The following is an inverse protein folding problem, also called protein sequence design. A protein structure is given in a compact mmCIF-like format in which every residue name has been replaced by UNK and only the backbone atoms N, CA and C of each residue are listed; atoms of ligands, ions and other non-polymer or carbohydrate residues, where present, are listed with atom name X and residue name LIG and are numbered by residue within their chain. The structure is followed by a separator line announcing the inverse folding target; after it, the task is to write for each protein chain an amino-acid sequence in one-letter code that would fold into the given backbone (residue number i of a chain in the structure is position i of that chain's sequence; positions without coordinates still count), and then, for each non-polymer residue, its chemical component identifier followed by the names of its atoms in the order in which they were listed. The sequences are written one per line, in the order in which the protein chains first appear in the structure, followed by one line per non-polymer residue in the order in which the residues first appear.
data_IF_697039497647
#
_entry.id   IF_697039497647
#
_cell.length_a   1.000
_cell.length_b   1.000
_cell.length_c   1.000
_cell.angle_alpha   90.00
_cell.angle_beta   90.00
_cell.angle_gamma   90.00
#
_symmetry.space_group_name_H-M   'P 1'
#
loop_
_entity.id
_entity.type
_entity.pdbx_description
1 polymer ?
#
# COMPACT_ATOMS: atom_id res chain seq x y z
N UNK A 1 -20.91 3.86 13.57
CA UNK A 1 -21.14 3.79 11.96
C UNK A 1 -20.89 2.60 11.38
N UNK A 2 -21.88 2.07 10.84
CA UNK A 2 -21.60 0.66 10.40
C UNK A 2 -21.04 0.52 8.72
N UNK A 3 -19.88 -0.34 8.74
CA UNK A 3 -19.41 -0.39 7.86
C UNK A 3 -20.44 -1.02 7.26
N UNK A 4 -20.43 -0.78 5.35
CA UNK A 4 -20.91 -1.57 4.30
C UNK A 4 -20.62 -2.93 4.12
N UNK A 5 -21.17 -3.95 4.22
CA UNK A 5 -21.58 -5.49 3.92
C UNK A 5 -20.88 -6.16 2.71
N UNK A 6 -21.29 -4.93 1.41
CA UNK A 6 -21.04 -5.53 0.36
C UNK A 6 -20.20 -4.31 -0.45
N UNK A 7 -19.41 -4.21 -1.60
CA UNK A 7 -18.96 -3.56 -2.59
C UNK A 7 -20.01 -2.40 -3.05
N UNK A 8 -20.77 -3.26 -3.28
CA UNK A 8 -22.22 -2.48 -3.72
C UNK A 8 -22.84 -1.30 -2.58
N UNK A 9 -22.70 -1.56 -1.62
CA UNK A 9 -22.72 -0.57 -0.47
C UNK A 9 -22.06 0.96 -0.52
N UNK A 10 -21.00 0.87 -0.90
CA UNK A 10 -19.57 1.57 -1.04
C UNK A 10 -20.73 2.80 -1.36
N UNK A 11 -20.80 4.04 -0.81
CA UNK A 11 -20.88 5.53 -1.61
C UNK A 11 -19.90 5.52 -2.73
N UNK A 12 -20.55 6.00 -4.27
CA UNK A 12 -19.81 5.83 -5.43
C UNK A 12 -18.52 6.91 -5.00
N UNK A 13 -18.69 7.78 -4.52
CA UNK A 13 -17.97 8.65 -3.92
C UNK A 13 -16.67 7.68 -3.72
N UNK A 14 -16.62 6.62 -3.14
CA UNK A 14 -15.14 6.12 -2.40
C UNK A 14 -14.96 5.14 -3.49
N UNK A 15 -15.78 5.20 -4.65
CA UNK A 15 -15.19 4.10 -5.59
C UNK A 15 -15.09 4.91 -6.98
N UNK A 16 -13.83 5.62 -6.99
CA UNK A 16 -14.04 6.59 -7.99
C UNK A 16 -13.18 5.17 -8.96
N UNK A 17 -13.06 5.61 -10.46
CA UNK A 17 -12.10 4.44 -10.97
C UNK A 17 -10.63 5.33 -11.37
N UNK A 18 -9.55 5.20 -11.18
CA UNK A 18 -8.57 6.35 -11.36
C UNK A 18 -8.05 6.11 -12.49
N UNK A 19 -8.01 7.12 -13.37
CA UNK A 19 -7.52 6.74 -14.58
C UNK A 19 -5.99 6.72 -14.82
N UNK A 20 -5.56 6.38 -16.48
CA UNK A 20 -3.91 6.16 -16.11
C UNK A 20 -3.70 6.97 -17.27
N UNK A 21 -2.09 7.21 -17.30
CA UNK A 21 -1.23 8.34 -18.06
C UNK A 21 -0.11 7.11 -17.80
N UNK A 22 0.34 7.48 -19.26
CA UNK A 22 1.86 7.06 -19.94
C UNK A 22 3.07 7.52 -19.10
N UNK A 23 3.74 7.03 -18.48
CA UNK A 23 5.17 7.59 -18.51
C UNK A 23 6.26 6.47 -18.65
N UNK A 24 7.35 7.28 -19.67
CA UNK A 24 8.37 6.37 -19.94
C UNK A 24 7.77 4.71 -20.41
N UNK A 25 6.67 5.23 -21.07
CA UNK A 25 6.55 3.80 -21.58
C UNK A 25 5.19 2.94 -20.39
N UNK A 26 5.01 3.30 -19.52
CA UNK A 26 4.47 2.71 -18.36
C UNK A 26 2.96 2.86 -18.25
N UNK A 27 1.78 2.63 -18.31
CA UNK A 27 0.49 3.09 -17.69
C UNK A 27 0.09 2.97 -16.50
N UNK A 28 0.38 3.80 -15.56
CA UNK A 28 0.22 4.24 -14.18
C UNK A 28 -0.66 5.09 -13.79
N UNK A 29 -1.36 4.88 -12.76
CA UNK A 29 -2.11 5.71 -12.33
C UNK A 29 -2.29 7.01 -12.15
N UNK A 30 -2.69 7.86 -12.17
CA UNK A 30 -2.86 9.52 -12.30
C UNK A 30 -2.30 9.97 -10.91
N UNK A 31 -2.87 9.14 -9.59
CA UNK A 31 -2.70 9.39 -8.11
C UNK A 31 -0.85 9.53 -8.09
N UNK A 32 -0.42 8.30 -8.99
CA UNK A 32 0.86 8.02 -8.59
C UNK A 32 1.94 8.60 -9.66
N UNK A 33 1.00 8.39 -10.98
CA UNK A 33 1.96 10.01 -11.77
C UNK A 33 2.24 11.70 -11.22
N UNK A 34 1.12 11.86 -10.62
CA UNK A 34 1.57 13.20 -9.95
C UNK A 34 2.39 13.19 -9.04
N UNK A 35 3.09 12.53 -8.02
CA UNK A 35 4.32 12.21 -7.71
C UNK A 35 5.35 11.60 -8.39
N UNK A 36 5.37 11.25 -9.43
CA UNK A 36 6.87 10.70 -10.20
C UNK A 36 7.70 11.28 -10.12
N UNK A 37 8.10 12.31 -9.69
CA UNK A 37 9.33 13.53 -9.49
C UNK A 37 9.77 13.26 -8.25
N UNK A 38 8.58 13.13 -7.05
CA UNK A 38 9.40 12.45 -5.88
C UNK A 38 9.27 11.04 -5.49
N UNK A 39 8.75 10.15 -6.58
CA UNK A 39 9.42 8.69 -6.33
C UNK A 39 10.64 9.03 -6.90
N UNK A 40 11.18 9.17 -7.87
CA UNK A 40 12.35 9.49 -8.94
C UNK A 40 13.56 9.67 -8.30
N UNK A 41 13.09 10.84 -7.31
CA UNK A 41 13.99 11.31 -6.23
C UNK A 41 14.49 10.78 -5.41
N UNK A 42 13.35 9.09 -4.94
CA UNK A 42 13.87 8.70 -3.92
C UNK A 42 15.27 7.88 -3.21
N UNK A 43 16.45 8.46 -2.14
CA UNK A 43 17.17 8.12 -1.90
C UNK A 43 17.01 6.93 -0.98
N UNK A 44 17.64 5.66 -1.51
CA UNK A 44 17.60 4.53 -0.58
C UNK A 44 18.80 4.88 0.44
N UNK A 45 18.87 4.58 1.47
CA UNK A 45 19.52 4.30 2.04
C UNK A 45 20.45 2.98 2.20
N UNK A 46 21.73 2.24 2.87
CA UNK A 46 22.37 0.98 2.30
C UNK A 46 21.66 -0.14 3.37
N UNK A 47 20.80 -0.04 4.01
CA UNK A 47 20.29 -0.29 5.12
C UNK A 47 18.62 -0.27 4.22
N UNK A 48 18.29 -0.04 3.47
CA UNK A 48 17.14 -0.21 3.03
C UNK A 48 16.60 -1.37 2.52
N UNK A 49 15.43 -2.46 2.79
CA UNK A 49 15.28 -3.66 1.99
C UNK A 49 14.18 -3.11 0.78
N UNK A 50 14.03 -2.90 -0.30
CA UNK A 50 13.26 -2.99 -1.35
C UNK A 50 11.91 -4.39 -2.01
N UNK A 51 10.81 -3.96 -1.52
CA UNK A 51 9.85 -5.42 -2.02
C UNK A 51 9.34 -4.80 -3.28
N UNK A 52 9.95 -5.01 -4.58
CA UNK A 52 9.43 -5.06 -6.09
C UNK A 52 8.85 -6.08 -6.23
N UNK A 53 7.27 -6.16 -6.79
CA UNK A 53 6.60 -6.94 -7.46
C UNK A 53 5.87 -6.37 -8.35
N UNK A 54 5.25 -7.00 -9.40
CA UNK A 54 4.21 -6.79 -10.08
C UNK A 54 2.34 -7.23 -9.50
N UNK A 55 1.49 -5.71 -9.76
CA UNK A 55 0.60 -5.87 -8.91
C UNK A 55 -0.18 -7.09 -8.99
N UNK A 56 -0.96 -7.88 -8.31
CA UNK A 56 -1.31 -9.14 -7.76
C UNK A 56 -0.47 -10.24 -7.47
N UNK A 57 1.13 -10.05 -7.82
CA UNK A 57 2.17 -11.16 -7.85
C UNK A 57 2.36 -12.03 -6.34
N UNK A 58 1.38 -11.36 -5.34
CA UNK A 58 1.92 -11.98 -3.92
C UNK A 58 2.50 -10.88 -2.64
N UNK A 59 2.76 -9.23 -3.20
CA UNK A 59 3.51 -8.23 -2.35
C UNK A 59 2.87 -8.59 -1.06
N UNK A 60 1.76 -8.89 -0.79
CA UNK A 60 1.18 -8.82 0.82
C UNK A 60 1.99 -9.90 1.46
N UNK A 61 2.16 -11.17 0.92
CA UNK A 61 2.28 -12.57 1.70
C UNK A 61 4.05 -12.55 1.44
N UNK A 62 4.58 -11.73 0.76
CA UNK A 62 6.50 -11.28 0.73
C UNK A 62 6.52 -10.51 1.87
N UNK A 63 5.46 -9.60 1.85
CA UNK A 63 6.07 -8.51 3.08
C UNK A 63 6.00 -8.97 4.13
N UNK A 64 4.47 -9.54 4.73
CA UNK A 64 4.18 -10.38 6.00
C UNK A 64 5.53 -11.77 6.12
N UNK A 65 5.89 -12.38 5.25
CA UNK A 65 7.06 -13.38 5.13
C UNK A 65 8.48 -12.58 5.50
N UNK A 66 8.84 -11.83 4.94
CA UNK A 66 10.01 -10.89 5.32
C UNK A 66 9.84 -10.24 6.63
N UNK A 67 8.79 -8.91 7.46
CA UNK A 67 8.23 -9.22 8.18
C UNK A 67 8.55 -9.75 9.85
N UNK A 68 8.21 -11.09 9.27
CA UNK A 68 8.22 -12.19 10.14
C UNK A 68 9.47 -12.83 10.61
N UNK A 69 10.46 -12.59 9.49
CA UNK A 69 12.08 -12.61 9.16
C UNK A 69 12.97 -11.44 10.67
N UNK A 70 12.47 -10.29 10.14
CA UNK A 70 12.82 -9.44 10.44
C UNK A 70 12.67 -9.37 11.69
N UNK A 71 11.46 -9.84 12.38
CA UNK A 71 11.21 -9.43 13.75
C UNK A 71 10.97 -11.10 14.30
N UNK A 72 12.01 -12.09 13.66
CA UNK A 72 11.85 -13.51 14.50
C UNK A 72 12.01 -13.98 15.89
N UNK A 73 12.66 -12.38 16.28
CA UNK A 73 12.58 -12.47 17.81
C UNK A 73 11.28 -11.73 18.65
N UNK A 74 10.89 -11.62 17.86
CA UNK A 74 9.37 -10.62 18.77
C UNK A 74 8.05 -10.64 17.69
N UNK A 75 7.27 -12.20 17.41
CA UNK A 75 6.35 -11.77 16.22
C UNK A 75 4.55 -10.67 16.65
N UNK A 76 5.62 -10.87 17.80
CA UNK A 76 3.81 -9.83 18.13
C UNK A 76 4.04 -8.07 17.53
N UNK A 77 5.62 -8.17 17.25
CA UNK A 77 5.02 -7.12 16.38
C UNK A 77 5.13 -6.60 15.19
N UNK A 78 4.93 -7.64 14.20
CA UNK A 78 4.28 -8.08 13.23
C UNK A 78 2.75 -8.15 13.11
N UNK A 79 1.95 -8.05 14.23
CA UNK A 79 0.86 -7.59 14.39
C UNK A 79 0.21 -6.27 14.69
N UNK A 80 1.67 -5.55 15.05
CA UNK A 80 1.13 -3.86 15.81
C UNK A 80 0.67 -2.79 14.91
N UNK A 81 0.68 -3.07 13.45
CA UNK A 81 -0.21 -2.26 12.64
C UNK A 81 -0.18 -2.70 11.75
N UNK A 82 -1.12 -1.92 10.51
CA UNK A 82 -1.43 -2.73 9.01
C UNK A 82 -0.10 -2.60 8.11
N UNK A 83 -0.09 -3.59 7.10
CA UNK A 83 1.12 -3.71 6.60
C UNK A 83 1.50 -2.75 5.90
N UNK A 84 0.60 -1.61 5.30
CA UNK A 84 1.01 -0.46 4.72
C UNK A 84 1.84 0.86 6.07
N UNK A 85 1.38 0.46 6.91
CA UNK A 85 2.36 1.84 8.22
C UNK A 85 3.60 0.66 8.51
N UNK A 86 3.48 -0.76 8.56
CA UNK A 86 4.91 -1.27 8.68
C UNK A 86 5.66 -0.89 7.88
N UNK A 87 5.18 -1.55 6.50
CA UNK A 87 6.04 -1.08 5.06
C UNK A 87 5.81 -0.35 4.42
N UNK A 88 6.11 0.76 4.37
CA UNK A 88 5.35 1.58 3.07
C UNK A 88 5.40 1.50 2.02
N UNK A 89 4.64 1.62 1.36
CA UNK A 89 4.27 1.80 -0.45
C UNK A 89 5.16 3.26 -0.99
N UNK A 90 6.11 2.93 -1.87
CA UNK A 90 6.78 3.61 -2.56
C UNK A 90 5.82 4.51 -3.47
N UNK A 91 5.15 3.63 -3.97
CA UNK A 91 4.21 4.03 -5.44
C UNK A 91 3.21 4.15 -5.18
N UNK A 92 2.34 4.03 -4.01
CA UNK A 92 1.16 3.93 -3.75
C UNK A 92 0.41 5.27 -2.90
N UNK A 93 -0.56 5.68 -3.56
CA UNK A 93 -0.82 7.15 -3.09
C UNK A 93 -2.72 7.15 -3.52
N UNK A 94 -3.08 6.65 -2.40
CA UNK A 94 -4.85 6.51 -2.03
C UNK A 94 -5.27 7.57 -2.42
N UNK A 95 -6.44 8.00 -2.72
CA UNK A 95 -7.33 9.30 -2.78
C UNK A 95 -7.65 9.27 -1.76
N UNK A 96 -8.52 8.42 -0.64
CA UNK A 96 -8.88 8.67 0.72
C UNK A 96 -8.51 7.71 2.04
N UNK A 97 -8.34 7.68 2.85
CA UNK A 97 -7.72 6.90 3.92
C UNK A 97 -8.62 5.54 4.24
N UNK A 98 -8.03 4.57 3.89
CA UNK A 98 -8.68 3.13 4.35
C UNK A 98 -8.92 3.54 5.61
N UNK A 99 -10.39 3.28 6.15
CA UNK A 99 -10.94 3.30 7.28
C UNK A 99 -10.05 2.20 8.16
N UNK A 100 -9.19 2.55 9.14
CA UNK A 100 -8.53 1.22 9.99
C UNK A 100 -9.94 0.56 10.72
N UNK A 101 -9.90 -0.80 10.86
CA UNK A 101 -10.52 -1.26 11.77
C UNK A 101 -10.31 -1.88 12.92
N UNK A 102 -9.53 -0.22 13.45
CA UNK A 102 -8.97 -0.14 14.88
C UNK A 102 -10.10 0.21 15.72
N UNK A 103 -11.46 0.24 15.32
CA UNK A 103 -12.80 0.36 16.19
C UNK A 103 -13.32 -0.34 16.41
N UNK A 104 -12.80 -2.25 16.01
CA UNK A 104 -13.42 -3.13 16.68
C UNK A 104 -12.97 -3.79 17.84
N UNK A 105 -12.98 -3.46 18.67
CA UNK A 105 -12.72 -3.97 20.38
C UNK A 105 -12.98 -3.02 21.32
#
# INVERSE_FOLDING_TARGET
MELPSSLEDLDPKFVTRCSLIEIEGVSLPTTTAKHWDQIKSFRARPDDLLICSYPKAGSTWLQETVDMIQNADNLQKCAQAPIYKRMPFLDMFPPITFPSGEHLQ
#
